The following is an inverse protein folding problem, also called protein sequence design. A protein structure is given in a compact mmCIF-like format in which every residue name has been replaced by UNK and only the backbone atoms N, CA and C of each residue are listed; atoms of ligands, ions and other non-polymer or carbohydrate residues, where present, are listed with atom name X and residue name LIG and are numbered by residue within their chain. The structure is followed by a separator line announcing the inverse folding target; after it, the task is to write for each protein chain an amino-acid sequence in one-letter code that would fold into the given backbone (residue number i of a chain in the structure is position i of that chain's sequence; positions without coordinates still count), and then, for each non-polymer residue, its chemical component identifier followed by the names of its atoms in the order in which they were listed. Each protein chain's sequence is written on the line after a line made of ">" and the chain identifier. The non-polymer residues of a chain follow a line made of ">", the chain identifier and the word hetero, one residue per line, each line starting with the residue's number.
data_IF_407069252387
#
_entry.id   IF_407069252387
#
_cell.length_a   1.000
_cell.length_b   1.000
_cell.length_c   1.000
_cell.angle_alpha   90.00
_cell.angle_beta   90.00
_cell.angle_gamma   90.00
#
_symmetry.space_group_name_H-M   'P 1'
#
loop_
_entity.id
_entity.type
_entity.pdbx_description
1 polymer ?
#
# COMPACT_ATOMS: atom_id res chain seq x y z
N UNK A 1 -11.77 -7.40 16.92
CA UNK A 1 -10.90 -6.77 15.65
C UNK A 1 -9.95 -5.61 16.48
N UNK A 2 -8.49 -5.47 16.67
CA UNK A 2 -7.62 -5.08 17.08
C UNK A 2 -6.99 -4.30 16.29
N UNK A 3 -7.34 -2.67 16.21
CA UNK A 3 -6.70 -1.35 15.65
C UNK A 3 -6.40 -0.50 15.80
N UNK A 4 -6.25 -0.56 17.39
CA UNK A 4 -5.39 0.58 18.50
C UNK A 4 -4.63 -0.16 19.61
N UNK A 5 -3.99 0.21 20.20
CA UNK A 5 -3.37 -0.22 21.31
C UNK A 5 -4.04 -0.54 22.78
N UNK A 6 -4.59 0.53 22.53
CA UNK A 6 -5.59 0.79 23.52
C UNK A 6 -6.99 -0.82 23.47
N UNK A 7 -7.54 -0.80 22.39
CA UNK A 7 -8.16 -2.04 22.17
C UNK A 7 -7.70 -3.17 22.36
N UNK A 8 -6.75 -3.35 22.00
CA UNK A 8 -5.41 -4.85 22.08
C UNK A 8 -5.35 -4.94 23.70
N UNK A 9 -4.77 -4.26 24.72
CA UNK A 9 -4.92 -3.46 25.98
C UNK A 9 -6.10 -3.97 26.44
N UNK A 10 -7.32 -3.33 26.07
CA UNK A 10 -8.81 -3.44 26.64
C UNK A 10 -9.00 -5.09 26.60
N UNK A 11 -8.63 -5.46 25.22
CA UNK A 11 -9.00 -7.32 25.28
C UNK A 11 -8.70 -7.89 25.61
N UNK A 12 -7.00 -7.97 26.29
CA UNK A 12 -6.31 -8.64 26.92
C UNK A 12 -6.85 -8.73 28.14
N UNK A 13 -6.95 -7.70 28.91
CA UNK A 13 -7.33 -7.59 30.07
C UNK A 13 -9.13 -8.20 30.43
N UNK A 14 -10.07 -8.14 29.50
CA UNK A 14 -11.23 -8.52 29.34
C UNK A 14 -11.41 -10.07 29.72
N UNK A 15 -10.62 -10.80 28.40
CA UNK A 15 -10.67 -12.28 27.92
C UNK A 15 -9.35 -13.18 28.73
N UNK A 16 -7.87 -12.26 29.59
CA UNK A 16 -7.53 -12.85 30.34
C UNK A 16 -6.35 -13.84 29.40
N UNK A 17 -6.36 -13.25 28.02
CA UNK A 17 -5.85 -15.09 27.32
C UNK A 17 -4.34 -14.52 27.11
N UNK A 18 -3.47 -15.39 26.49
CA UNK A 18 -2.16 -15.76 26.92
C UNK A 18 -1.72 -14.63 25.44
N UNK A 19 -2.15 -14.09 25.12
CA UNK A 19 -1.72 -13.56 23.85
C UNK A 19 -3.02 -12.78 22.43
N UNK A 20 -2.64 -11.59 21.77
CA UNK A 20 -3.35 -11.35 20.69
C UNK A 20 -3.02 -10.97 19.69
N UNK A 21 -3.88 -11.72 18.55
CA UNK A 21 -3.50 -11.37 17.13
C UNK A 21 -3.84 -10.30 16.63
N UNK A 22 -2.99 -9.73 15.76
CA UNK A 22 -3.57 -8.53 15.30
C UNK A 22 -2.98 -8.65 13.89
N UNK A 23 -4.57 -8.73 13.01
CA UNK A 23 -4.21 -8.76 11.45
C UNK A 23 -4.47 -7.36 10.89
N UNK A 24 -5.16 -6.95 10.48
CA UNK A 24 -5.52 -5.99 9.59
C UNK A 24 -4.72 -4.17 9.99
N UNK A 25 -5.28 -4.31 11.36
CA UNK A 25 -4.45 -3.64 12.66
C UNK A 25 -2.82 -3.05 12.02
N UNK A 26 -2.09 -4.05 12.26
CA UNK A 26 -0.70 -4.11 12.07
C UNK A 26 -0.32 -3.92 10.45
N UNK A 27 -1.54 -3.73 9.61
CA UNK A 27 -1.27 -3.82 8.14
C UNK A 27 -1.15 -2.08 7.98
N UNK A 28 -2.17 -1.32 8.88
CA UNK A 28 -2.22 -0.15 8.90
C UNK A 28 -0.93 0.58 9.46
N UNK A 29 -0.98 -0.34 10.90
CA UNK A 29 0.56 0.25 11.72
C UNK A 29 1.70 -0.62 12.13
N UNK A 30 2.03 -0.95 11.16
CA UNK A 30 3.49 -2.22 11.78
C UNK A 30 4.04 -1.80 13.09
N UNK A 31 4.22 -0.88 13.82
CA UNK A 31 4.63 -0.33 15.00
C UNK A 31 3.91 -1.04 16.23
N UNK A 32 2.69 -1.07 15.89
CA UNK A 32 1.34 -1.43 16.89
C UNK A 32 1.85 -2.20 17.60
N UNK A 33 2.77 -3.36 17.51
CA UNK A 33 3.68 -4.31 18.44
C UNK A 33 4.20 -4.29 19.05
N UNK A 34 5.56 -3.23 18.80
CA UNK A 34 6.35 -1.94 19.30
C UNK A 34 5.93 -1.33 20.68
N UNK A 35 4.47 -0.46 20.29
CA UNK A 35 3.67 0.65 20.41
C UNK A 35 3.16 -0.06 21.92
N UNK A 36 2.72 -1.56 21.67
CA UNK A 36 1.98 -1.93 22.67
C UNK A 36 2.98 -2.21 23.88
N UNK A 37 4.29 -2.95 23.20
CA UNK A 37 5.40 -3.42 24.17
C UNK A 37 5.72 -1.75 24.91
N UNK A 38 6.08 -1.06 24.35
CA UNK A 38 6.35 0.52 24.97
C UNK A 38 5.35 0.51 26.25
N UNK A 39 3.93 0.60 26.14
CA UNK A 39 2.98 0.04 27.11
C UNK A 39 2.74 -0.25 27.88
N UNK A 40 3.22 -1.48 27.31
CA UNK A 40 3.27 -2.52 28.54
C UNK A 40 4.37 -2.40 29.71
N UNK A 41 5.48 -1.64 28.91
CA UNK A 41 7.00 -1.34 29.70
C UNK A 41 6.90 0.10 30.26
N UNK A 42 5.51 0.63 30.28
CA UNK A 42 5.45 1.69 30.79
C UNK A 42 6.17 3.15 30.14
N UNK A 43 6.70 2.89 29.03
CA UNK A 43 7.47 3.96 28.39
C UNK A 43 5.85 4.61 27.53
N UNK A 44 6.57 5.61 26.83
CA UNK A 44 5.61 6.49 25.89
C UNK A 44 5.82 5.28 24.36
N UNK A 45 4.85 5.22 23.98
CA UNK A 45 4.59 4.82 22.64
C UNK A 45 5.30 5.26 21.51
N UNK A 46 6.19 4.53 20.98
CA UNK A 46 7.04 4.75 19.36
C UNK A 46 5.78 5.35 18.18
N UNK A 47 6.33 7.14 18.06
CA UNK A 47 5.64 7.86 16.96
C UNK A 47 6.46 7.47 15.95
N UNK A 48 6.05 6.76 14.84
CA UNK A 48 6.89 6.60 13.76
C UNK A 48 7.13 8.07 12.95
N UNK A 49 8.42 8.36 12.96
CA UNK A 49 8.73 9.59 11.50
C UNK A 49 8.36 9.26 10.30
N UNK A 50 8.95 10.36 9.56
CA UNK A 50 8.39 10.28 7.72
C UNK A 50 9.59 9.31 7.20
N UNK A 51 10.82 9.41 7.80
CA UNK A 51 12.00 9.10 7.67
C UNK A 51 11.57 7.49 8.17
N UNK A 52 10.95 6.36 8.82
CA UNK A 52 10.78 5.14 9.26
C UNK A 52 9.59 4.88 8.16
N UNK A 53 9.06 5.84 7.79
CA UNK A 53 7.86 5.33 6.96
C UNK A 53 8.48 5.17 6.05
N UNK A 54 9.14 5.98 5.25
CA UNK A 54 9.78 5.64 4.22
C UNK A 54 10.49 4.26 3.98
N UNK A 55 11.60 4.27 5.01
CA UNK A 55 12.55 3.05 5.34
C UNK A 55 11.16 1.84 5.30
N UNK A 56 10.01 2.03 5.95
CA UNK A 56 9.45 0.21 5.88
C UNK A 56 8.95 0.07 4.80
N UNK A 57 8.59 1.49 3.71
CA UNK A 57 7.81 1.02 2.60
C UNK A 57 8.83 0.83 1.72
N UNK A 58 10.42 1.39 1.45
CA UNK A 58 11.12 0.94 0.71
C UNK A 58 12.09 -0.62 0.91
N UNK A 59 12.18 -0.88 2.52
CA UNK A 59 12.27 -2.34 2.82
C UNK A 59 11.03 -3.25 2.14
N UNK A 60 10.00 -2.86 2.34
CA UNK A 60 8.80 -4.01 2.14
C UNK A 60 9.01 -4.07 0.45
N UNK A 61 9.51 -3.10 -0.07
CA UNK A 61 9.26 -2.70 -1.59
C UNK A 61 10.46 -3.90 -2.48
N UNK A 62 11.64 -4.13 -1.37
CA UNK A 62 12.64 -5.08 -1.83
C UNK A 62 12.65 -6.16 -1.86
N UNK A 63 11.72 -7.14 -0.67
CA UNK A 63 11.32 -7.80 -0.36
C UNK A 63 10.38 -8.16 -1.21
N UNK A 64 9.15 -7.89 -1.61
CA UNK A 64 8.63 -7.68 -2.85
C UNK A 64 9.00 -8.54 -4.32
N UNK A 65 10.57 -7.28 -4.28
CA UNK A 65 11.33 -7.53 -5.84
C UNK A 65 12.12 -8.99 -5.71
N UNK A 66 12.40 -9.15 -4.52
CA UNK A 66 13.02 -10.62 -4.33
C UNK A 66 12.61 -11.66 -4.72
N UNK A 67 10.73 -11.75 -4.00
CA UNK A 67 9.75 -12.96 -3.58
C UNK A 67 9.16 -13.02 -4.37
N UNK A 68 8.76 -11.89 -5.47
CA UNK A 68 7.55 -12.29 -6.87
C UNK A 68 8.26 -11.81 -7.68
N UNK A 69 7.45 -11.86 -9.26
CA UNK A 69 7.41 -11.43 -10.98
C UNK A 69 7.01 -9.87 -10.37
N UNK A 70 7.29 -9.33 -11.22
CA UNK A 70 6.88 -7.35 -11.23
C UNK A 70 5.62 -7.34 -10.97
N UNK A 71 4.98 -8.00 -11.88
CA UNK A 71 3.18 -6.86 -12.41
C UNK A 71 2.63 -7.46 -10.72
N UNK A 72 2.67 -8.39 -10.62
CA UNK A 72 2.01 -8.38 -8.77
C UNK A 72 2.83 -7.72 -7.47
N UNK A 73 3.79 -7.54 -7.98
CA UNK A 73 4.86 -6.72 -7.14
C UNK A 73 3.86 -5.22 -6.70
N UNK A 74 4.06 -4.60 -8.27
CA UNK A 74 3.56 -3.74 -8.33
C UNK A 74 1.78 -3.19 -7.30
N UNK A 75 0.70 -3.95 -7.63
CA UNK A 75 -0.26 -4.05 -7.01
C UNK A 75 0.03 -3.76 -5.47
N UNK A 76 1.05 -5.00 -4.83
CA UNK A 76 1.64 -4.93 -3.64
C UNK A 76 1.99 -3.39 -2.80
N UNK A 77 2.89 -2.98 -3.78
CA UNK A 77 3.55 -1.60 -3.66
C UNK A 77 2.76 -0.56 -3.48
N UNK A 78 1.96 -0.19 -4.51
CA UNK A 78 0.70 0.52 -4.38
C UNK A 78 -0.09 0.45 -3.28
N UNK A 79 -0.47 -0.84 -2.86
CA UNK A 79 -1.35 -0.86 -1.82
C UNK A 79 -0.99 -0.66 -0.51
N UNK A 80 0.62 -0.72 0.33
CA UNK A 80 1.16 -0.37 0.77
C UNK A 80 1.48 1.22 1.19
N UNK A 81 1.90 1.54 -0.20
CA UNK A 81 1.99 3.03 0.21
C UNK A 81 0.72 4.39 0.11
N UNK A 82 -0.66 3.45 -0.51
CA UNK A 82 -1.63 4.05 -0.05
C UNK A 82 -1.76 4.23 0.79
N UNK A 83 -1.25 3.32 1.74
CA UNK A 83 -2.13 3.30 3.23
C UNK A 83 -0.90 4.11 4.10
N UNK A 84 -0.22 4.01 4.02
CA UNK A 84 0.75 4.98 4.73
C UNK A 84 1.07 6.61 4.57
N UNK A 85 0.38 6.93 3.12
CA UNK A 85 -0.01 8.22 2.97
C UNK A 85 -1.17 8.40 3.58
N UNK A 86 -2.15 7.90 3.40
CA UNK A 86 -3.26 8.17 4.10
C UNK A 86 -3.11 9.48 5.54
N UNK A 87 -4.02 10.60 5.48
CA UNK A 87 -3.99 11.68 6.35
C UNK A 87 -2.62 12.11 6.08
N UNK A 88 -1.48 11.73 5.60
CA UNK A 88 -0.27 12.61 5.51
C UNK A 88 -0.95 13.69 4.39
N UNK A 89 0.04 15.29 4.65
CA UNK A 89 -0.03 16.36 3.52
C UNK A 89 0.12 16.04 2.19
N UNK A 90 -0.65 16.51 1.22
CA UNK A 90 -0.53 15.59 -0.07
C UNK A 90 -0.85 14.10 -0.54
N UNK A 91 -1.10 13.32 0.55
CA UNK A 91 -1.32 12.25 0.49
C UNK A 91 -2.42 12.08 -0.52
N UNK A 92 -3.73 12.49 -0.77
CA UNK A 92 -4.09 12.34 -1.92
C UNK A 92 -3.98 12.43 -3.14
N UNK A 93 -3.03 13.64 -3.46
CA UNK A 93 -2.63 13.72 -4.76
C UNK A 93 -1.32 13.02 -5.35
N UNK A 94 -0.70 12.44 -3.87
CA UNK A 94 0.59 11.59 -4.23
C UNK A 94 -0.44 9.89 -4.60
N UNK A 95 -1.36 9.47 -4.15
CA UNK A 95 -2.00 8.50 -4.15
C UNK A 95 -2.64 8.36 -5.46
N UNK A 96 -2.78 9.29 -6.12
CA UNK A 96 -3.82 9.38 -7.75
C UNK A 96 -2.34 9.30 -8.40
N UNK A 97 -1.02 10.17 -8.65
CA UNK A 97 0.37 10.04 -8.90
C UNK A 97 0.55 8.34 -8.76
N UNK A 98 0.90 7.94 -7.91
CA UNK A 98 1.27 6.54 -7.66
C UNK A 98 -0.01 5.18 -7.94
N UNK A 99 -1.31 5.87 -8.16
CA UNK A 99 -1.98 4.21 -8.74
C UNK A 99 -1.64 4.58 -10.56
N UNK A 100 -1.44 6.14 -10.93
CA UNK A 100 -1.33 5.61 -12.24
C UNK A 100 0.45 5.45 -12.72
N UNK A 101 1.58 4.63 -11.61
CA UNK A 101 2.42 4.78 -12.01
C UNK A 101 2.19 2.93 -12.80
N UNK A 102 3.54 2.61 -14.06
CA UNK A 102 3.44 1.52 -14.61
C UNK A 102 4.20 0.71 -14.23
N UNK A 103 5.23 1.14 -13.71
CA UNK A 103 6.65 0.28 -13.58
C UNK A 103 6.84 0.28 -12.05
N UNK A 104 7.98 -0.51 -11.56
CA UNK A 104 8.53 -0.56 -10.13
C UNK A 104 9.49 0.92 -10.42
N UNK A 105 9.92 1.16 -11.12
CA UNK A 105 10.97 2.50 -10.72
C UNK A 105 10.14 4.00 -10.47
N UNK A 106 8.97 3.66 -11.72
CA UNK A 106 8.32 4.84 -11.38
C UNK A 106 7.41 4.97 -9.87
N UNK A 107 7.23 4.00 -9.12
CA UNK A 107 6.90 3.64 -7.83
C UNK A 107 8.20 4.42 -7.11
N UNK A 108 8.81 3.88 -7.18
CA UNK A 108 10.33 4.39 -6.06
C UNK A 108 10.77 5.73 -6.19
N UNK A 109 10.27 6.03 -7.87
CA UNK A 109 10.91 8.02 -7.62
C UNK A 109 9.49 8.10 -7.05
N UNK A 110 8.47 8.37 -7.36
CA UNK A 110 7.33 9.44 -6.82
C UNK A 110 7.04 8.79 -5.56
N UNK A 111 7.91 7.96 -4.35
CA UNK A 111 8.04 7.74 -3.04
C UNK A 111 8.66 8.57 -2.80
N UNK A 112 10.22 8.40 -3.35
CA UNK A 112 11.55 9.10 -3.47
C UNK A 112 10.91 11.05 -3.71
N UNK A 113 10.00 11.53 -4.19
CA UNK A 113 10.05 12.93 -4.50
C UNK A 113 8.93 13.20 -3.51
N UNK A 114 7.70 12.44 -3.33
CA UNK A 114 6.80 12.57 -2.41
C UNK A 114 7.39 13.00 -0.99
N UNK A 115 7.98 11.66 -0.55
CA UNK A 115 8.97 12.30 0.96
C UNK A 115 10.08 13.34 1.50
N UNK A 116 10.66 13.38 0.36
CA UNK A 116 11.60 14.34 0.11
C UNK A 116 10.81 15.51 -0.12
N UNK A 117 9.57 16.40 -0.54
CA UNK A 117 8.81 17.46 -0.31
C UNK A 117 8.38 17.25 1.26
N UNK A 118 7.41 16.50 1.49
CA UNK A 118 7.23 16.85 2.91
C UNK A 118 8.47 16.53 3.86
N UNK A 119 9.86 15.60 3.57
CA UNK A 119 10.98 16.66 4.90
C UNK A 119 11.84 18.12 4.37
N UNK A 120 11.01 18.98 2.83
CA UNK A 120 11.18 20.04 2.86
C UNK A 120 10.11 21.08 3.33
N UNK A 121 9.30 20.45 4.43
CA UNK A 121 8.26 21.04 4.76
C UNK A 121 7.38 22.07 3.72
N UNK A 122 7.11 21.17 2.14
CA UNK A 122 6.46 21.17 1.21
C UNK A 122 5.00 20.78 1.21
N UNK A 123 4.29 20.78 0.16
CA UNK A 123 3.02 20.11 0.06
C UNK A 123 2.83 20.01 -1.77
N UNK A 124 3.53 18.18 -1.13
CA UNK A 124 3.62 17.16 -2.73
C UNK A 124 2.27 17.79 -3.56
N UNK A 125 2.11 18.36 -4.92
CA UNK A 125 1.46 18.88 -5.83
C UNK A 125 1.03 20.22 -5.67
N UNK A 126 1.30 20.90 -4.85
CA UNK A 126 1.03 22.34 -4.99
C UNK A 126 1.61 22.97 -5.97
N UNK A 127 2.39 22.31 -7.30
CA UNK A 127 3.23 23.19 -8.06
C UNK A 127 4.23 23.89 -7.80
N UNK A 128 5.09 23.85 -6.45
CA UNK A 128 5.98 24.22 -5.63
C UNK A 128 7.16 23.51 -5.83
N UNK A 129 6.59 22.28 -6.29
CA UNK A 129 8.28 21.49 -6.70
C UNK A 129 8.07 20.86 -7.96
N UNK A 130 8.88 21.73 -8.89
CA UNK A 130 9.19 21.17 -10.21
C UNK A 130 10.30 20.00 -10.42
N UNK A 131 9.74 19.20 -10.65
CA UNK A 131 10.27 17.96 -10.71
C UNK A 131 9.37 17.10 -12.28
N UNK A 132 10.16 16.83 -13.00
CA UNK A 132 9.82 16.61 -14.52
C UNK A 132 8.78 15.12 -13.91
N UNK A 133 7.13 15.68 -13.97
CA UNK A 133 6.49 14.34 -13.71
C UNK A 133 6.29 13.73 -15.62
N UNK A 134 6.77 12.53 -15.56
CA UNK A 134 6.20 12.16 -16.96
C UNK A 134 5.01 12.65 -17.54
N UNK A 135 5.12 13.52 -18.45
CA UNK A 135 3.49 13.97 -18.92
C UNK A 135 2.46 12.68 -19.54
N UNK A 136 1.56 13.27 -18.48
CA UNK A 136 0.54 11.97 -18.51
C UNK A 136 -0.69 12.68 -19.82
N UNK A 137 0.29 11.55 -21.12
CA UNK A 137 -0.42 11.89 -22.13
C UNK A 137 -2.06 10.75 -22.36
N UNK A 138 -2.56 11.89 -21.73
CA UNK A 138 -3.72 11.48 -21.77
C UNK A 138 -4.38 11.38 -22.79
N UNK A 139 -4.63 10.60 -23.92
CA UNK A 139 -5.41 10.27 -24.95
C UNK A 139 -4.80 9.54 -26.01
N UNK A 140 -5.48 8.08 -25.86
CA UNK A 140 -5.74 7.11 -26.99
C UNK A 140 -7.10 6.50 -27.13
N UNK A 141 -8.29 7.09 -27.52
CA UNK A 141 -9.30 7.06 -27.95
C UNK A 141 -9.37 5.67 -28.36
N UNK A 142 -10.40 4.60 -27.86
CA UNK A 142 -10.56 3.26 -28.63
C UNK A 142 -11.62 3.75 -29.38
N UNK A 143 -11.46 4.17 -30.99
CA UNK A 143 -12.49 3.49 -31.69
C UNK A 143 -12.29 2.16 -32.53
N UNK A 144 -13.71 1.42 -32.16
CA UNK A 144 -14.43 0.09 -32.77
C UNK A 144 -13.08 -0.81 -33.95
N UNK A 145 -12.90 -1.87 -33.58
CA UNK A 145 -12.63 -3.03 -34.67
C UNK A 145 -14.16 -4.43 -34.15
N UNK A 146 -14.92 -4.56 -34.31
CA UNK A 146 -16.32 -5.58 -34.76
C UNK A 146 -15.59 -6.59 -34.94
N UNK A 147 -14.69 -8.05 -33.95
CA UNK A 147 -15.02 -9.27 -34.81
C UNK A 147 -15.95 -9.89 -34.07
N UNK A 148 -16.74 -10.77 -35.01
CA UNK A 148 -17.82 -11.34 -34.72
C UNK A 148 -17.42 -13.14 -34.34
N UNK A 149 -17.05 -13.31 -33.35
CA UNK A 149 -16.52 -14.55 -33.05
C UNK A 149 -17.92 -15.29 -32.54
N UNK A 150 -18.58 -16.21 -33.69
CA UNK A 150 -19.61 -17.36 -33.58
C UNK A 150 -19.10 -18.41 -32.21
N UNK A 151 -20.20 -18.64 -31.07
CA UNK A 151 -20.22 -19.59 -30.15
C UNK A 151 -20.82 -20.96 -31.03
N UNK A 152 -19.94 -21.75 -31.85
CA UNK A 152 -20.52 -23.15 -31.25
C UNK A 152 -20.08 -23.89 -30.42
N UNK A 153 -21.89 -24.18 -29.68
CA UNK A 153 -22.26 -24.88 -28.21
C UNK A 153 -21.55 -26.34 -28.88
N UNK A 154 -20.29 -26.13 -27.98
CA UNK A 154 -19.93 -28.08 -28.40
C UNK A 154 -20.42 -28.75 -27.08
N UNK A 155 -21.34 -29.64 -27.29
CA UNK A 155 -21.94 -30.93 -26.55
C UNK A 155 -20.87 -31.57 -25.34
N UNK A 156 -20.97 -31.45 -24.24
CA UNK A 156 -20.24 -32.46 -23.53
C UNK A 156 -20.74 -33.40 -22.11
N UNK A 157 -20.69 -34.52 -23.63
CA UNK A 157 -21.67 -35.90 -22.37
C UNK A 157 -20.65 -36.34 -21.81
N UNK A 158 -20.40 -36.83 -21.14
CA UNK A 158 -19.30 -37.44 -19.98
C UNK A 158 -20.07 -38.53 -19.49
N UNK A 159 -19.34 -39.65 -20.45
CA UNK A 159 -19.55 -41.32 -19.57
C UNK A 159 -18.66 -41.67 -19.34
N UNK A 160 -19.24 -41.56 -17.79
CA UNK A 160 -19.10 -42.83 -16.75
C UNK A 160 -20.02 -43.05 -15.88
N UNK A 161 -20.35 -44.29 -15.58
CA UNK A 161 -21.14 -44.93 -14.12
C UNK A 161 -21.88 -45.92 -14.64
N UNK A 162 -21.52 -47.34 -15.10
CA UNK A 162 -21.71 -48.80 -14.19
C UNK A 162 -21.39 -50.37 -15.05
#
# INVERSE_FOLDING_TARGET
>A
DVVSIEGALKKWRETNCDGILIGRGAMQNPWIFRQIEDVLAGREPYQPTLEDKQKVLLEYFEMLREDMPELPAIGKMKQLAGQFTKGLIGGSLFRQTLYHSHSVEEILDNIGVYFETLNAGEIYGDGSVETAAPAIDSCDGFSEEKSECLVEVGSCDAAIAA
#
